data_IF_445945966210
#
_entry.id   IF_445945966210
#
_cell.length_a   1.000
_cell.length_b   1.000
_cell.length_c   1.000
_cell.angle_alpha   90.00
_cell.angle_beta   90.00
_cell.angle_gamma   90.00
#
_symmetry.space_group_name_H-M   'P 1'
#
loop_
_entity.id
_entity.type
_entity.pdbx_description
1 polymer ?
#
# COMPACT_ATOMS: atom_id res chain seq x y z
N UNK A 1 21.93 -24.18 9.87
CA UNK A 1 22.76 -23.19 10.88
C UNK A 1 24.82 -23.80 10.63
N UNK A 2 25.51 -22.68 11.03
CA UNK A 2 26.75 -22.44 10.44
C UNK A 2 26.98 -23.10 8.90
N UNK A 3 25.85 -22.36 8.10
CA UNK A 3 25.51 -22.42 6.43
C UNK A 3 25.57 -24.13 6.24
N UNK A 4 25.03 -25.21 7.26
CA UNK A 4 24.53 -26.26 7.25
C UNK A 4 26.00 -27.00 7.86
N UNK A 5 27.21 -26.23 8.31
CA UNK A 5 28.41 -27.06 8.93
C UNK A 5 28.46 -26.92 10.08
N UNK A 6 27.55 -26.41 10.84
CA UNK A 6 27.37 -26.72 12.20
C UNK A 6 25.72 -27.46 12.72
N UNK A 7 25.72 -28.47 12.66
CA UNK A 7 24.32 -29.13 13.43
C UNK A 7 24.18 -28.72 14.63
N UNK A 8 22.72 -28.52 15.15
CA UNK A 8 21.91 -28.14 15.98
C UNK A 8 22.23 -28.98 17.36
N UNK A 9 23.12 -30.16 17.10
CA UNK A 9 22.89 -31.28 18.19
C UNK A 9 24.50 -30.77 18.77
N UNK A 10 25.21 -29.99 18.25
CA UNK A 10 26.85 -29.61 18.57
C UNK A 10 26.48 -28.44 20.06
N UNK A 11 25.30 -27.86 19.92
CA UNK A 11 24.51 -26.63 20.36
C UNK A 11 24.82 -27.05 21.91
N UNK A 12 25.08 -25.65 22.52
CA UNK A 12 25.32 -25.31 24.17
C UNK A 12 24.35 -24.46 24.43
N UNK A 13 24.14 -25.08 25.93
CA UNK A 13 23.04 -24.06 26.61
C UNK A 13 23.76 -22.71 26.74
N UNK A 14 23.11 -21.64 26.47
CA UNK A 14 23.54 -20.21 26.05
C UNK A 14 23.99 -19.91 24.90
N UNK A 15 24.85 -20.79 24.29
CA UNK A 15 25.64 -20.46 23.02
C UNK A 15 24.71 -19.71 21.99
N UNK A 16 25.56 -18.43 21.88
CA UNK A 16 24.59 -18.17 20.62
C UNK A 16 25.38 -18.09 18.90
N UNK A 17 24.56 -18.35 18.39
CA UNK A 17 25.45 -18.58 16.91
C UNK A 17 24.85 -17.77 15.22
N UNK A 18 25.52 -16.70 14.58
CA UNK A 18 25.17 -15.93 13.93
C UNK A 18 25.47 -16.48 12.49
N UNK A 19 24.35 -16.48 11.98
CA UNK A 19 24.74 -17.13 10.13
C UNK A 19 24.20 -15.43 9.19
N UNK A 20 24.95 -15.41 8.35
CA UNK A 20 24.61 -14.46 7.41
C UNK A 20 23.93 -15.34 6.29
N UNK A 21 22.79 -15.10 6.19
CA UNK A 21 22.25 -16.38 4.90
C UNK A 21 21.42 -15.01 3.74
N UNK A 22 22.07 -15.26 2.69
CA UNK A 22 21.45 -14.19 1.28
C UNK A 22 20.25 -14.72 1.09
N UNK A 23 19.11 -14.32 1.34
CA UNK A 23 17.83 -14.31 0.98
C UNK A 23 17.57 -13.05 -0.44
N UNK A 24 17.23 -14.22 -1.30
CA UNK A 24 17.15 -13.94 -2.93
C UNK A 24 15.88 -13.28 -2.94
N UNK A 25 15.51 -12.14 -3.58
CA UNK A 25 13.97 -11.32 -4.04
C UNK A 25 14.28 -12.04 -5.67
N UNK A 26 13.30 -12.58 -5.76
CA UNK A 26 12.83 -12.87 -7.20
C UNK A 26 12.19 -11.84 -8.15
N UNK A 27 13.44 -11.93 -9.69
CA UNK A 27 13.93 -10.68 -9.97
C UNK A 27 11.83 -10.30 -10.85
N UNK A 28 10.91 -11.04 -10.37
CA UNK A 28 9.82 -10.23 -10.95
C UNK A 28 9.00 -10.25 -9.67
N UNK A 29 9.43 -10.14 -8.65
CA UNK A 29 8.93 -9.49 -7.56
C UNK A 29 7.90 -8.10 -7.38
N UNK A 30 7.14 -8.56 -7.49
CA UNK A 30 6.13 -6.96 -7.80
C UNK A 30 6.88 -5.69 -6.27
N UNK A 31 6.66 -4.97 -7.07
CA UNK A 31 7.32 -3.57 -5.85
C UNK A 31 6.45 -1.83 -6.49
N UNK A 32 6.18 -1.08 -5.54
CA UNK A 32 6.50 -1.43 -3.83
C UNK A 32 5.86 -2.58 -3.09
N UNK A 33 6.18 -3.13 -2.34
CA UNK A 33 5.60 -4.13 -1.39
C UNK A 33 5.91 -4.22 0.08
N UNK A 34 5.22 -4.71 1.12
CA UNK A 34 5.61 -4.61 2.19
C UNK A 34 6.23 -6.39 2.54
N UNK A 35 6.79 -7.02 2.79
CA UNK A 35 7.63 -8.10 2.52
C UNK A 35 7.49 -8.50 4.26
N UNK A 36 7.01 -9.83 4.57
CA UNK A 36 7.75 -10.46 6.01
C UNK A 36 8.46 -11.39 6.07
N UNK A 37 9.36 -11.18 6.50
CA UNK A 37 10.76 -12.32 7.06
C UNK A 37 10.26 -13.09 8.17
N UNK A 38 10.03 -14.01 7.92
CA UNK A 38 10.15 -15.17 8.77
C UNK A 38 10.92 -15.93 8.71
N UNK A 39 11.54 -16.47 10.16
CA UNK A 39 12.64 -17.61 10.54
C UNK A 39 12.09 -18.79 11.35
N UNK A 40 12.62 -19.81 10.56
CA UNK A 40 12.34 -21.08 11.53
C UNK A 40 13.26 -21.89 11.31
N UNK A 41 13.35 -22.91 11.97
CA UNK A 41 14.20 -24.35 11.72
C UNK A 41 13.39 -25.31 11.60
N UNK A 42 14.09 -26.19 10.56
CA UNK A 42 13.11 -27.72 10.06
C UNK A 42 13.94 -28.46 10.67
N UNK A 43 12.96 -29.59 10.58
CA UNK A 43 13.56 -30.68 11.08
C UNK A 43 14.57 -31.59 9.77
N UNK A 44 15.61 -32.05 10.06
CA UNK A 44 16.25 -32.80 9.07
C UNK A 44 15.38 -34.02 8.78
N UNK A 45 14.85 -34.53 7.29
CA UNK A 45 14.32 -35.77 7.05
C UNK A 45 12.94 -35.61 6.40
N UNK A 46 12.05 -34.96 7.50
CA UNK A 46 10.61 -34.58 6.87
C UNK A 46 10.37 -33.44 6.54
N UNK A 47 11.24 -32.38 6.93
CA UNK A 47 10.84 -31.00 6.18
C UNK A 47 10.19 -30.74 7.35
N UNK A 48 9.71 -30.98 8.79
CA UNK A 48 8.72 -30.67 9.42
C UNK A 48 9.33 -29.28 10.38
N UNK A 49 8.75 -28.24 10.07
CA UNK A 49 9.11 -26.66 10.44
C UNK A 49 8.74 -26.84 12.34
N UNK A 50 9.92 -26.53 12.89
CA UNK A 50 9.39 -26.41 14.41
C UNK A 50 8.92 -25.89 15.18
N UNK A 51 7.82 -26.48 15.79
CA UNK A 51 7.13 -25.61 16.53
C UNK A 51 7.46 -24.48 17.41
N UNK A 52 7.10 -23.35 17.11
CA UNK A 52 7.71 -22.20 18.07
C UNK A 52 6.68 -22.19 19.71
N UNK A 53 6.90 -22.20 20.44
CA UNK A 53 6.14 -21.83 21.67
C UNK A 53 6.03 -20.72 22.12
N UNK A 54 5.65 -19.84 23.07
CA UNK A 54 5.79 -18.67 24.15
C UNK A 54 6.03 -19.50 25.53
N UNK A 55 6.20 -18.60 26.66
CA UNK A 55 6.85 -19.01 27.90
C UNK A 55 5.95 -19.62 28.68
N UNK A 56 4.20 -20.03 28.24
CA UNK A 56 3.62 -21.18 28.29
C UNK A 56 3.40 -22.11 28.07
N UNK A 57 4.16 -22.64 27.22
CA UNK A 57 4.50 -23.95 26.03
C UNK A 57 2.94 -23.61 24.84
N UNK A 58 2.73 -22.06 24.87
CA UNK A 58 1.41 -22.50 23.88
C UNK A 58 1.94 -22.68 22.65
N UNK A 59 1.57 -23.19 20.96
CA UNK A 59 2.33 -22.66 19.72
C UNK A 59 2.00 -21.08 19.10
N UNK A 60 3.20 -20.55 19.17
CA UNK A 60 2.86 -19.29 18.28
C UNK A 60 2.76 -19.53 17.03
N UNK A 61 2.67 -18.86 16.07
CA UNK A 61 2.89 -18.96 14.59
C UNK A 61 4.24 -18.89 14.22
N UNK A 62 4.76 -18.49 12.87
CA UNK A 62 5.99 -18.27 11.96
C UNK A 62 6.34 -17.24 12.61
N UNK A 63 7.82 -17.20 13.44
CA UNK A 63 8.31 -15.97 14.31
C UNK A 63 8.57 -15.43 13.19
N UNK A 64 8.07 -13.98 13.06
CA UNK A 64 8.50 -12.76 12.51
C UNK A 64 9.63 -12.28 12.85
N UNK A 65 10.80 -11.91 12.04
CA UNK A 65 11.88 -11.32 12.55
C UNK A 65 11.85 -10.10 12.12
N UNK A 66 11.48 -9.70 10.77
CA UNK A 66 10.87 -8.27 10.33
C UNK A 66 9.85 -8.17 9.67
N UNK A 67 9.84 -6.55 9.09
CA UNK A 67 8.86 -6.52 7.94
C UNK A 67 9.60 -5.69 7.30
N UNK A 68 9.87 -5.85 6.31
CA UNK A 68 10.65 -5.05 5.04
C UNK A 68 10.29 -4.25 4.29
N UNK A 69 10.92 -3.73 3.13
CA UNK A 69 10.07 -2.67 2.41
C UNK A 69 10.88 -2.96 1.39
N UNK A 70 10.17 -3.60 -0.30
CA UNK A 70 10.70 -3.96 -1.56
C UNK A 70 10.00 -2.24 -1.73
N UNK A 71 11.27 -1.37 -2.51
CA UNK A 71 11.18 -0.28 -3.01
C UNK A 71 11.00 -0.59 -4.66
N UNK A 72 10.30 0.11 -5.13
CA UNK A 72 10.14 0.26 -6.64
C UNK A 72 11.69 1.38 -7.07
N UNK A 73 12.24 0.44 -8.32
CA UNK A 73 13.40 0.73 -8.77
C UNK A 73 13.55 1.27 -9.82
N UNK A 74 12.23 1.24 -11.07
CA UNK A 74 11.80 1.83 -11.56
C UNK A 74 11.84 3.80 -11.70
N UNK A 75 12.03 3.97 -12.86
CA UNK A 75 11.35 5.65 -12.90
C UNK A 75 10.23 5.46 -13.84
N UNK A 76 9.48 6.00 -12.21
CA UNK A 76 7.86 6.27 -12.71
C UNK A 76 7.53 7.19 -13.99
N UNK A 77 6.66 7.18 -14.47
CA UNK A 77 6.80 7.68 -15.84
C UNK A 77 5.83 9.12 -15.25
N UNK A 78 6.08 10.33 -15.75
CA UNK A 78 4.91 11.76 -14.98
C UNK A 78 3.46 11.74 -15.31
N UNK A 79 2.81 11.76 -14.48
CA UNK A 79 1.16 11.59 -14.74
C UNK A 79 0.62 12.46 -16.05
N UNK A 80 -0.03 12.00 -16.37
CA UNK A 80 -1.30 12.62 -17.81
C UNK A 80 -1.61 13.78 -17.17
N UNK A 81 -2.31 13.99 -16.22
CA UNK A 81 -2.67 14.87 -15.16
C UNK A 81 -1.95 15.32 -14.24
N UNK A 82 -1.32 16.58 -14.17
CA UNK A 82 -0.46 17.02 -13.00
C UNK A 82 -1.25 17.78 -11.49
N UNK A 83 -1.04 17.86 -10.49
CA UNK A 83 -1.93 18.12 -9.68
C UNK A 83 -0.72 18.56 -8.45
N UNK A 84 -0.80 19.20 -7.22
CA UNK A 84 -0.20 19.77 -6.35
C UNK A 84 -0.63 19.61 -5.16
N UNK A 85 -2.02 18.46 -4.62
CA UNK A 85 -3.09 18.86 -3.39
C UNK A 85 -2.34 17.99 -2.29
N UNK A 86 -2.39 19.00 -1.37
CA UNK A 86 -1.62 17.95 -0.14
C UNK A 86 -3.10 17.56 0.77
N UNK A 87 -2.31 16.30 1.25
CA UNK A 87 -3.48 15.69 2.23
C UNK A 87 -2.55 15.69 3.44
N UNK A 88 -2.98 16.38 4.68
CA UNK A 88 -1.97 16.56 5.77
C UNK A 88 -0.67 16.98 5.53
N UNK A 89 0.26 16.90 6.37
CA UNK A 89 1.57 17.38 6.04
C UNK A 89 2.59 16.30 5.74
N UNK A 90 2.22 15.30 5.49
CA UNK A 90 2.76 13.77 4.72
C UNK A 90 2.67 13.97 3.47
N UNK A 91 1.41 13.82 2.57
CA UNK A 91 1.54 13.23 1.84
C UNK A 91 0.74 14.44 0.23
N UNK A 92 1.36 14.03 -0.86
CA UNK A 92 0.72 15.00 -1.75
C UNK A 92 0.45 14.12 -2.73
N UNK A 93 -0.51 14.54 -3.55
CA UNK A 93 -1.21 14.61 -4.63
C UNK A 93 -0.32 15.09 -5.77
N UNK A 94 0.17 14.23 -6.72
CA UNK A 94 1.50 15.03 -7.78
C UNK A 94 0.67 14.69 -9.09
N UNK A 95 -0.31 14.06 -8.97
CA UNK A 95 -0.99 13.57 -10.74
C UNK A 95 -1.69 12.47 -10.67
N UNK A 96 -2.37 12.19 -11.49
CA UNK A 96 -3.13 10.85 -12.09
C UNK A 96 -3.95 10.66 -13.52
N UNK A 97 -4.20 9.40 -13.71
CA UNK A 97 -4.50 9.41 -15.25
C UNK A 97 -5.31 8.46 -14.94
N UNK A 98 -6.32 8.79 -15.75
CA UNK A 98 -7.50 8.02 -16.15
C UNK A 98 -7.53 7.36 -17.70
N UNK A 99 -7.50 6.08 -17.58
CA UNK A 99 -8.05 4.97 -18.61
C UNK A 99 -9.15 4.47 -18.91
N UNK A 100 -9.80 4.13 -20.01
CA UNK A 100 -11.32 3.22 -20.24
C UNK A 100 -10.72 1.86 -20.25
N UNK A 101 -11.38 1.42 -19.38
CA UNK A 101 -11.22 -0.20 -18.95
C UNK A 101 -12.41 -0.72 -19.81
N UNK A 102 -12.26 -2.06 -20.20
CA UNK A 102 -13.75 -2.82 -20.49
C UNK A 102 -14.74 -3.20 -19.21
N UNK A 103 -14.25 -3.06 -18.05
CA UNK A 103 -15.02 -3.61 -17.30
C UNK A 103 -14.93 -2.12 -16.07
N UNK A 104 -14.70 -0.70 -16.58
CA UNK A 104 -14.64 0.14 -15.75
C UNK A 104 -14.28 1.59 -16.02
N UNK A 105 -13.76 2.48 -15.11
CA UNK A 105 -12.41 3.66 -15.73
C UNK A 105 -11.86 3.00 -14.61
N UNK A 106 -10.02 2.69 -15.24
CA UNK A 106 -9.03 2.50 -14.04
C UNK A 106 -8.40 3.89 -14.31
N UNK A 107 -7.95 4.57 -12.76
CA UNK A 107 -7.79 5.50 -12.36
C UNK A 107 -6.29 5.36 -11.51
N UNK A 108 -5.11 5.27 -11.72
CA UNK A 108 -4.10 5.63 -11.81
C UNK A 108 -3.86 6.96 -10.63
N UNK A 109 -3.73 7.02 -9.26
CA UNK A 109 -3.02 8.07 -8.68
C UNK A 109 -1.19 8.12 -8.28
N UNK A 110 -1.15 9.09 -8.56
CA UNK A 110 0.73 9.26 -7.76
C UNK A 110 0.73 10.14 -6.60
N UNK A 111 0.85 9.50 -5.85
CA UNK A 111 1.65 10.01 -4.48
C UNK A 111 3.26 10.50 -4.42
N UNK A 112 3.23 11.50 -3.58
CA UNK A 112 4.30 11.97 -3.37
C UNK A 112 4.56 12.05 -1.55
N UNK A 113 5.39 10.92 -0.85
CA UNK A 113 6.03 11.31 0.94
C UNK A 113 6.32 12.43 1.08
N UNK A 114 6.34 12.94 1.54
CA UNK A 114 6.65 14.31 1.81
C UNK A 114 7.86 14.33 3.66
N UNK A 115 6.41 13.38 4.21
CA UNK A 115 7.60 13.32 5.37
C UNK A 115 6.69 11.56 6.23
N UNK A 116 7.76 11.10 6.62
CA UNK A 116 7.42 9.98 7.52
C UNK A 116 5.60 9.67 7.88
N UNK A 117 5.29 8.39 8.04
CA UNK A 117 4.16 8.49 8.63
C UNK A 117 3.59 7.64 9.96
N UNK A 118 3.54 7.36 10.68
CA UNK A 118 3.07 5.98 12.10
C UNK A 118 1.61 5.55 11.64
N UNK A 119 0.80 6.26 10.58
CA UNK A 119 -0.57 5.53 10.64
C UNK A 119 -0.76 5.14 8.93
N UNK A 120 -1.87 4.26 9.16
CA UNK A 120 -2.22 3.47 8.01
C UNK A 120 -3.72 4.53 7.14
N UNK A 121 -3.27 5.31 6.37
CA UNK A 121 -4.41 5.83 5.49
C UNK A 121 -5.20 4.73 4.70
N UNK A 122 -6.72 5.14 4.54
CA UNK A 122 -7.34 4.42 3.45
C UNK A 122 -7.65 5.76 2.42
N UNK A 123 -7.62 5.62 1.56
CA UNK A 123 -7.97 6.42 0.23
C UNK A 123 -9.44 5.78 0.08
N UNK A 124 -10.39 6.82 -0.15
CA UNK A 124 -11.43 7.16 -0.58
C UNK A 124 -11.84 7.49 -2.40
N UNK A 125 -12.36 6.79 -3.35
CA UNK A 125 -12.41 7.48 -4.55
C UNK A 125 -14.15 7.42 -4.72
N UNK A 126 -14.57 8.46 -5.32
CA UNK A 126 -15.79 8.77 -4.99
C UNK A 126 -16.59 9.05 -6.90
N UNK A 127 -17.36 8.57 -7.38
CA UNK A 127 -18.02 8.70 -8.73
C UNK A 127 -19.33 9.26 -8.40
N UNK A 128 -19.78 10.56 -8.61
CA UNK A 128 -21.29 10.89 -8.11
C UNK A 128 -21.66 11.49 -9.62
N UNK A 129 -22.81 10.82 -9.85
CA UNK A 129 -24.19 10.92 -10.82
C UNK A 129 -24.26 11.82 -10.96
N UNK A 130 -25.09 12.26 -12.48
CA UNK A 130 -25.75 13.86 -12.40
C UNK A 130 -27.15 14.05 -11.55
N UNK A 131 -27.38 13.04 -10.91
CA UNK A 131 -28.40 13.20 -9.63
C UNK A 131 -27.78 13.22 -8.23
N UNK A 132 -27.12 13.88 -8.14
CA UNK A 132 -26.29 13.64 -7.22
C UNK A 132 -25.61 12.69 -6.12
N UNK A 133 -26.31 11.62 -6.47
CA UNK A 133 -25.91 10.71 -6.02
C UNK A 133 -24.63 9.91 -6.17
N UNK A 134 -24.20 8.74 -5.46
CA UNK A 134 -22.86 8.52 -5.44
C UNK A 134 -22.87 6.83 -6.34
N UNK A 135 -22.04 6.88 -7.64
CA UNK A 135 -22.71 6.29 -8.88
C UNK A 135 -21.72 4.67 -8.34
N UNK A 136 -20.27 5.20 -8.35
CA UNK A 136 -19.20 4.48 -7.93
C UNK A 136 -18.57 4.54 -7.13
N UNK A 137 -17.49 3.78 -6.69
CA UNK A 137 -16.19 4.21 -5.77
C UNK A 137 -15.21 3.18 -5.79
N UNK A 138 -13.76 3.36 -5.70
CA UNK A 138 -13.00 2.69 -5.26
C UNK A 138 -12.04 2.73 -4.10
N UNK A 139 -12.44 2.44 -2.89
CA UNK A 139 -12.04 2.32 -1.72
C UNK A 139 -10.90 1.52 -1.19
N UNK A 140 -10.46 1.94 -0.83
CA UNK A 140 -9.32 0.92 0.02
C UNK A 140 -8.22 1.51 0.60
N UNK A 141 -7.06 0.57 0.98
CA UNK A 141 -5.46 1.13 1.23
C UNK A 141 -4.46 1.25 0.12
N UNK A 142 -3.70 1.83 -0.25
CA UNK A 142 -2.92 2.60 -1.04
C UNK A 142 -2.16 1.37 -1.29
N UNK A 143 -2.06 0.57 -2.88
CA UNK A 143 -1.64 -0.53 -3.76
C UNK A 143 -1.96 -1.77 -3.24
N UNK A 144 -3.64 -1.78 -3.46
CA UNK A 144 -4.34 -2.79 -2.45
C UNK A 144 -4.19 -3.14 -1.59
N UNK A 145 -3.63 -2.93 -0.42
CA UNK A 145 -2.92 -3.15 1.06
C UNK A 145 -1.89 -3.68 1.04
N UNK A 146 -0.67 -4.13 0.15
CA UNK A 146 0.26 -4.61 -0.05
C UNK A 146 1.25 -3.66 0.08
N UNK A 147 1.01 -1.99 0.50
CA UNK A 147 2.33 -1.33 0.65
C UNK A 147 1.28 -0.14 1.50
N UNK A 148 1.20 -0.16 2.59
CA UNK A 148 0.55 0.37 3.78
C UNK A 148 1.58 2.15 3.76
N UNK A 149 1.05 3.12 4.02
CA UNK A 149 1.60 5.01 3.88
C UNK A 149 2.76 4.85 5.08
N UNK A 150 2.18 3.60 5.98
CA UNK A 150 3.27 3.73 6.87
C UNK A 150 5.09 3.36 7.03
N UNK A 151 4.92 2.51 5.44
CA UNK A 151 5.76 2.14 4.78
C UNK A 151 6.51 3.46 3.75
N UNK A 152 5.86 4.57 3.39
CA UNK A 152 6.32 5.13 2.82
C UNK A 152 7.73 5.86 3.08
N UNK A 153 8.07 6.20 2.52
CA UNK A 153 9.89 6.68 2.49
C UNK A 153 9.77 8.35 2.39
N UNK A 154 10.04 9.62 2.89
CA UNK A 154 10.38 10.66 2.06
C UNK A 154 11.14 10.77 0.58
N UNK A 155 10.21 11.66 -0.13
CA UNK A 155 10.66 11.78 -1.63
C UNK A 155 10.47 10.42 -2.52
N UNK A 156 9.71 9.33 -1.75
CA UNK A 156 9.34 8.01 -2.33
C UNK A 156 8.09 8.62 -3.28
N UNK A 157 7.96 8.37 -4.31
CA UNK A 157 6.59 8.19 -5.27
C UNK A 157 5.89 7.32 -5.19
N UNK A 158 4.56 7.18 -5.00
CA UNK A 158 3.98 6.07 -5.24
C UNK A 158 2.60 5.73 -6.30
N UNK A 159 3.06 4.88 -7.05
CA UNK A 159 1.45 4.87 -8.05
C UNK A 159 0.49 3.31 -7.21
N UNK A 160 -1.08 3.92 -7.67
CA UNK A 160 -1.55 3.64 -6.69
C UNK A 160 -2.76 3.18 -7.78
N UNK A 161 -3.02 2.15 -8.42
CA UNK A 161 -3.81 1.96 -9.45
C UNK A 161 -5.40 1.26 -8.89
N UNK A 162 -6.80 1.97 -9.60
CA UNK A 162 -7.73 1.76 -9.30
C UNK A 162 -8.57 1.34 -10.22
N UNK A 163 -9.87 0.38 -10.20
CA UNK A 163 -10.71 0.27 -10.61
C UNK A 163 -12.14 0.80 -10.06
N UNK A 164 -12.13 2.13 -11.15
CA UNK A 164 -14.22 2.65 -10.73
C UNK A 164 -14.83 1.72 -11.78
N UNK A 165 -15.73 0.48 -11.34
CA UNK A 165 -16.94 -0.21 -11.98
C UNK A 165 -17.79 0.90 -12.68
N UNK A 166 -18.25 0.98 -14.09
CA UNK A 166 -19.30 1.71 -14.82
C UNK A 166 -20.32 0.98 -15.30
N UNK A 167 -20.50 -0.56 -15.06
CA UNK A 167 -21.29 -1.43 -15.65
C UNK A 167 -22.74 -0.76 -15.47
N UNK A 168 -23.88 -0.38 -16.22
CA UNK A 168 -25.09 -0.55 -16.08
C UNK A 168 -25.57 0.99 -15.47
N UNK A 169 -24.19 1.69 -15.64
CA UNK A 169 -24.46 3.33 -15.12
C UNK A 169 -25.29 3.77 -16.04
N UNK A 170 -26.48 5.10 -16.70
CA UNK A 170 -26.76 5.80 -17.19
C UNK A 170 -25.93 6.93 -17.92
N UNK A 171 -26.34 6.75 -19.45
CA UNK A 171 -25.07 7.93 -20.00
C UNK A 171 -25.58 9.55 -19.22
N UNK A 172 -24.48 9.70 -19.28
CA UNK A 172 -24.48 11.53 -18.62
C UNK A 172 -22.95 11.43 -17.78
N UNK A 173 -22.47 12.72 -17.47
CA UNK A 173 -21.88 13.59 -16.88
C UNK A 173 -21.81 13.53 -15.64
N UNK A 174 -20.26 12.47 -15.29
CA UNK A 174 -19.68 12.32 -13.62
C UNK A 174 -19.08 12.85 -13.21
N UNK A 175 -19.16 13.24 -11.83
CA UNK A 175 -17.74 14.04 -11.05
C UNK A 175 -16.91 12.75 -10.12
N UNK A 176 -15.44 13.15 -10.47
CA UNK A 176 -14.53 11.78 -9.90
C UNK A 176 -13.73 12.73 -8.53
N UNK A 177 -14.13 12.59 -7.58
CA UNK A 177 -13.39 12.89 -6.52
C UNK A 177 -12.63 12.14 -5.76
N UNK A 178 -11.55 12.60 -4.65
CA UNK A 178 -11.08 11.11 -3.83
C UNK A 178 -10.72 11.95 -2.18
N UNK A 179 -10.22 11.21 -1.82
CA UNK A 179 -9.59 11.46 -0.41
C UNK A 179 -8.93 10.37 0.64
N UNK A 180 -8.07 10.69 1.62
CA UNK A 180 -7.95 9.75 2.53
C UNK A 180 -8.16 9.75 4.01
N UNK A 181 -8.58 8.65 4.67
CA UNK A 181 -8.78 8.75 6.02
C UNK A 181 -8.63 7.93 6.60
N UNK A 182 -8.53 7.80 8.27
CA UNK A 182 -7.94 6.75 9.18
C UNK A 182 -9.65 5.75 9.07
N UNK A 183 -9.27 4.95 8.49
CA UNK A 183 -9.79 3.74 8.60
C UNK A 183 -10.65 3.32 10.39
N UNK A 184 -10.15 3.48 11.06
CA UNK A 184 -10.81 3.19 12.74
C UNK A 184 -11.24 4.28 13.43
N UNK A 185 -11.12 5.14 12.42
CA UNK A 185 -11.54 6.55 13.06
C UNK A 185 -12.58 7.70 12.06
N UNK A 186 -12.68 6.99 10.99
CA UNK A 186 -13.58 7.32 9.74
C UNK A 186 -13.10 9.25 9.75
N UNK A 187 -11.86 9.94 10.70
CA UNK A 187 -11.48 10.64 9.98
C UNK A 187 -10.66 11.24 8.76
N UNK A 188 -11.19 11.72 8.44
CA UNK A 188 -10.71 12.37 7.15
C UNK A 188 -8.87 13.55 7.00
N UNK A 189 -8.42 12.55 6.27
CA UNK A 189 -7.21 13.77 6.49
C UNK A 189 -6.96 15.02 6.01
N UNK A 190 -6.86 16.15 5.97
CA UNK A 190 -7.41 17.60 5.93
C UNK A 190 -6.44 17.47 4.13
N UNK A 191 -7.56 18.05 3.66
CA UNK A 191 -7.28 18.23 1.95
C UNK A 191 -6.68 20.08 1.62
N UNK A 192 -6.05 19.99 0.88
CA UNK A 192 -5.45 21.34 1.25
C UNK A 192 -4.76 21.79 -0.64
N UNK A 193 -5.20 22.84 -1.00
CA UNK A 193 -4.77 23.46 -1.97
C UNK A 193 -3.39 24.00 -2.10
N UNK A 194 -2.35 24.00 -3.35
CA UNK A 194 -1.22 24.70 -3.31
C UNK A 194 -0.75 25.88 -2.61
N UNK A 195 -1.88 26.69 -2.20
CA UNK A 195 -2.15 28.32 -1.50
C UNK A 195 -2.45 27.44 -0.30
N UNK A 196 -2.56 26.65 0.15
CA UNK A 196 -2.56 26.02 1.65
C UNK A 196 -4.52 26.53 2.02
N UNK A 197 -5.24 26.93 0.91
CA UNK A 197 -6.61 26.62 1.46
C UNK A 197 -7.08 25.34 1.51
N UNK A 198 -7.70 24.82 2.64
CA UNK A 198 -8.66 23.96 2.91
C UNK A 198 -10.16 23.50 1.50
N UNK A 199 -9.41 22.04 1.36
CA UNK A 199 -10.62 21.86 0.71
C UNK A 199 -12.31 21.51 1.54
N UNK A 200 -13.36 21.51 0.75
CA UNK A 200 -14.93 21.47 1.22
C UNK A 200 -14.88 19.73 1.35
N UNK A 201 -14.93 19.73 2.81
CA UNK A 201 -15.03 18.38 3.71
C UNK A 201 -13.77 17.04 2.99
N UNK A 202 -12.74 17.54 2.78
CA UNK A 202 -11.44 17.33 2.83
C UNK A 202 -11.51 16.38 1.33
N UNK A 203 -11.97 16.75 0.69
CA UNK A 203 -12.07 16.22 -0.78
C UNK A 203 -11.05 16.75 -1.85
N UNK A 204 -10.72 16.52 -2.82
CA UNK A 204 -9.92 16.41 -3.42
C UNK A 204 -10.55 16.40 -4.91
N UNK A 205 -11.17 17.18 -5.99
CA UNK A 205 -11.56 17.30 -7.20
C UNK A 205 -10.91 16.77 -8.26
N UNK A 206 -11.07 15.70 -8.84
CA UNK A 206 -10.27 15.29 -9.82
C UNK A 206 -10.84 15.67 -11.49
N UNK A 207 -11.65 15.17 -12.17
CA UNK A 207 -12.01 15.64 -13.15
C UNK A 207 -14.06 15.13 -13.71
N UNK A 208 -14.34 15.59 -14.44
CA UNK A 208 -15.46 15.27 -14.98
C UNK A 208 -15.61 13.85 -15.58
N UNK A 209 -16.52 13.47 -16.11
CA UNK A 209 -16.69 12.09 -16.82
C UNK A 209 -17.68 12.06 -17.78
N UNK A 210 -17.89 12.18 -19.14
CA UNK A 210 -18.90 11.53 -19.50
C UNK A 210 -18.82 9.89 -20.32
N UNK A 211 -20.12 9.51 -19.73
CA UNK A 211 -20.66 8.25 -19.82
C UNK A 211 -21.64 8.43 -21.27
N UNK A 212 -21.06 7.42 -22.28
CA UNK A 212 -22.12 7.50 -23.43
C UNK A 212 -23.34 6.51 -23.32
#
# INVERSE_FOLDING_TARGET
PGLGHYPTSFWQSGQIIADEIPVPVAPDAIAPSRLRLDVGLYRRGDGQRLAVVDEAGNLVGAPTAAWLKLAHVEEIAPPATSTDYRLGDAIALIGYDLDAESSGLGLTLYWACLAPMERDYTVFVHMIGPDGALAGQADGPPVGGDYPTSFWSPNEIITDERLIPTEGLPPGTYHLSMGMYLLETNERLPATEVDGARLLDDIVPLMEVDLP
#
